data_IF_462056947447
#
_entry.id   IF_462056947447
#
_cell.length_a   1.000
_cell.length_b   1.000
_cell.length_c   1.000
_cell.angle_alpha   90.00
_cell.angle_beta   90.00
_cell.angle_gamma   90.00
#
_symmetry.space_group_name_H-M   'P 1'
#
loop_
_entity.id
_entity.type
_entity.pdbx_description
1 polymer ?
#
# COMPACT_ATOMS: atom_id res chain seq x y z
N UNK A 1 -33.29 -27.56 -15.89
CA UNK A 1 -33.67 -26.88 -14.82
C UNK A 1 -33.15 -25.86 -15.46
N UNK A 2 -33.53 -24.33 -14.57
CA UNK A 2 -32.91 -22.83 -15.00
C UNK A 2 -32.15 -23.15 -13.49
N UNK A 3 -31.23 -22.08 -13.43
CA UNK A 3 -30.75 -21.50 -12.46
C UNK A 3 -31.82 -20.60 -11.43
N UNK A 4 -31.96 -20.88 -10.43
CA UNK A 4 -32.88 -19.75 -9.26
C UNK A 4 -32.54 -18.38 -9.51
N UNK A 5 -32.70 -18.20 -9.51
CA UNK A 5 -33.14 -16.10 -9.44
C UNK A 5 -32.38 -15.83 -7.97
N UNK A 6 -31.22 -14.88 -8.48
CA UNK A 6 -30.75 -14.26 -9.90
C UNK A 6 -29.56 -15.10 -10.28
N UNK A 7 -29.23 -16.13 -9.95
CA UNK A 7 -27.96 -16.96 -10.42
C UNK A 7 -28.87 -17.11 -12.02
N UNK A 8 -27.65 -16.96 -13.17
CA UNK A 8 -28.05 -17.00 -14.59
C UNK A 8 -26.83 -18.26 -15.02
N UNK A 9 -27.65 -19.13 -15.87
CA UNK A 9 -26.71 -20.22 -16.60
C UNK A 9 -25.47 -18.97 -17.33
N UNK A 10 -24.20 -20.28 -17.04
CA UNK A 10 -23.01 -19.68 -17.27
C UNK A 10 -22.65 -20.04 -18.88
N UNK A 11 -23.70 -21.04 -19.71
CA UNK A 11 -23.88 -21.78 -21.10
C UNK A 11 -24.33 -20.76 -21.68
N UNK A 12 -25.30 -19.44 -21.38
CA UNK A 12 -25.67 -18.79 -22.15
C UNK A 12 -24.87 -17.39 -22.70
N UNK A 13 -23.62 -17.23 -21.94
CA UNK A 13 -22.61 -16.83 -22.20
C UNK A 13 -21.28 -17.35 -23.06
N UNK A 14 -20.33 -15.90 -23.65
CA UNK A 14 -19.87 -16.47 -24.44
C UNK A 14 -18.36 -16.97 -23.27
N UNK A 15 -17.69 -18.11 -23.60
CA UNK A 15 -16.46 -18.45 -23.17
C UNK A 15 -14.99 -17.36 -23.24
N UNK A 16 -15.18 -16.10 -24.14
CA UNK A 16 -14.28 -15.69 -24.12
C UNK A 16 -14.88 -13.91 -24.14
N UNK A 17 -13.97 -13.07 -23.79
CA UNK A 17 -14.04 -11.59 -23.78
C UNK A 17 -14.48 -11.23 -21.95
N UNK A 18 -13.90 -10.67 -21.72
CA UNK A 18 -13.68 -9.81 -20.31
C UNK A 18 -12.92 -10.79 -19.35
N UNK A 19 -12.70 -10.74 -18.54
CA UNK A 19 -12.20 -11.27 -17.19
C UNK A 19 -13.36 -12.59 -16.55
N UNK A 20 -12.81 -13.48 -17.32
CA UNK A 20 -13.26 -15.14 -17.09
C UNK A 20 -13.28 -15.03 -15.66
N UNK A 21 -12.11 -15.64 -15.19
CA UNK A 21 -11.73 -15.77 -13.77
C UNK A 21 -12.91 -15.14 -12.61
N UNK A 22 -12.97 -14.07 -13.14
CA UNK A 22 -13.98 -13.07 -12.30
C UNK A 22 -15.44 -13.84 -11.89
N UNK A 23 -15.93 -14.32 -12.79
CA UNK A 23 -17.11 -14.84 -12.71
C UNK A 23 -17.13 -15.81 -11.49
N UNK A 24 -18.27 -15.19 -10.84
CA UNK A 24 -18.68 -16.17 -9.56
C UNK A 24 -19.81 -17.54 -9.80
N UNK A 25 -19.40 -18.68 -9.84
CA UNK A 25 -19.62 -19.51 -10.85
C UNK A 25 -20.01 -20.76 -9.88
N UNK A 26 -21.05 -22.12 -9.81
CA UNK A 26 -20.57 -22.76 -9.22
C UNK A 26 -21.62 -24.36 -9.97
N UNK A 27 -21.36 -25.29 -10.23
CA UNK A 27 -22.00 -26.47 -10.51
C UNK A 27 -23.01 -26.81 -9.87
N UNK A 28 -24.21 -26.82 -10.30
CA UNK A 28 -25.65 -27.22 -9.16
C UNK A 28 -25.87 -29.00 -9.62
N UNK A 29 -25.41 -28.97 -11.02
CA UNK A 29 -25.70 -30.58 -11.70
C UNK A 29 -24.61 -31.03 -12.43
N UNK A 30 -24.00 -31.77 -12.72
CA UNK A 30 -22.85 -32.08 -13.84
C UNK A 30 -23.10 -31.49 -15.20
N UNK A 31 -24.39 -31.13 -15.15
CA UNK A 31 -24.41 -30.16 -16.85
C UNK A 31 -24.84 -28.77 -16.44
N UNK A 32 -25.36 -28.21 -15.44
CA UNK A 32 -25.93 -26.80 -14.83
C UNK A 32 -25.03 -26.70 -14.21
N UNK A 33 -24.05 -24.80 -14.15
CA UNK A 33 -23.37 -24.00 -13.84
C UNK A 33 -24.30 -22.86 -13.84
N UNK A 34 -24.52 -22.66 -12.49
CA UNK A 34 -24.87 -21.01 -11.91
C UNK A 34 -24.00 -20.19 -11.34
N UNK A 35 -24.17 -18.92 -12.23
CA UNK A 35 -23.35 -17.75 -11.96
C UNK A 35 -23.63 -16.40 -11.39
N UNK A 36 -23.22 -15.93 -10.58
CA UNK A 36 -23.75 -14.74 -9.95
C UNK A 36 -23.73 -13.45 -10.94
N UNK A 37 -24.88 -12.56 -11.41
CA UNK A 37 -25.03 -11.40 -12.04
C UNK A 37 -24.03 -10.19 -11.19
N UNK A 38 -23.20 -9.91 -12.45
CA UNK A 38 -22.53 -8.72 -12.56
C UNK A 38 -22.90 -6.88 -12.17
N UNK A 39 -22.88 -6.53 -10.87
CA UNK A 39 -21.97 -6.41 -10.34
C UNK A 39 -22.01 -7.32 -8.85
N UNK A 40 -21.03 -8.30 -8.58
CA UNK A 40 -21.16 -9.56 -7.29
C UNK A 40 -20.94 -8.09 -6.10
N UNK A 41 -20.16 -7.59 -6.37
CA UNK A 41 -20.30 -6.43 -5.26
C UNK A 41 -21.86 -6.60 -4.43
N UNK A 42 -22.89 -6.38 -5.31
CA UNK A 42 -24.18 -5.71 -4.84
C UNK A 42 -24.83 -7.31 -4.42
N UNK A 43 -24.74 -8.19 -4.30
CA UNK A 43 -24.75 -9.59 -3.94
C UNK A 43 -24.26 -10.02 -2.48
N UNK A 44 -22.61 -9.82 -2.60
CA UNK A 44 -21.43 -10.38 -1.73
C UNK A 44 -21.74 -9.60 -0.46
N UNK A 45 -21.73 -8.18 -0.67
CA UNK A 45 -21.48 -7.46 -0.05
C UNK A 45 -22.72 -6.24 1.09
N UNK A 46 -22.53 -6.11 2.19
CA UNK A 46 -23.34 -5.16 2.85
C UNK A 46 -23.74 -3.56 2.25
N UNK A 47 -24.27 -3.37 2.72
CA UNK A 47 -24.68 -1.48 2.32
C UNK A 47 -24.14 -0.63 2.51
N UNK A 48 -23.53 -1.13 4.18
CA UNK A 48 -22.24 -0.58 5.03
C UNK A 48 -21.39 -0.32 4.65
N UNK A 49 -20.96 -1.85 3.59
CA UNK A 49 -19.66 -1.88 2.99
C UNK A 49 -19.33 -0.97 1.88
N UNK A 50 -20.60 -1.26 1.29
CA UNK A 50 -20.34 0.03 -0.10
C UNK A 50 -20.13 1.43 0.03
N UNK A 51 -20.48 1.88 1.14
CA UNK A 51 -20.86 3.24 1.23
C UNK A 51 -19.34 3.52 1.99
N UNK A 52 -19.32 2.55 2.75
CA UNK A 52 -17.68 3.10 3.66
C UNK A 52 -16.18 3.22 2.67
N UNK A 53 -16.77 2.07 1.31
CA UNK A 53 -15.60 1.97 0.30
C UNK A 53 -16.16 3.65 -0.41
N UNK A 54 -16.62 4.03 -0.83
CA UNK A 54 -17.08 5.33 -1.12
C UNK A 54 -16.39 6.24 -0.78
N UNK A 55 -16.27 6.12 0.55
CA UNK A 55 -15.66 6.97 1.68
C UNK A 55 -14.26 6.92 1.33
N UNK A 56 -13.57 5.88 1.51
CA UNK A 56 -12.36 5.24 1.11
C UNK A 56 -11.86 6.03 -0.18
N UNK A 57 -12.66 6.31 -1.34
CA UNK A 57 -12.00 6.36 -2.68
C UNK A 57 -12.21 7.65 -2.73
N UNK A 58 -12.99 8.82 -1.92
CA UNK A 58 -13.26 10.18 -2.09
C UNK A 58 -11.81 10.34 -1.39
N UNK A 59 -11.38 9.88 0.09
CA UNK A 59 -10.56 10.41 0.78
C UNK A 59 -9.21 10.31 -0.27
N UNK A 60 -9.26 9.99 -1.36
CA UNK A 60 -8.21 10.00 -2.05
C UNK A 60 -7.84 11.26 -3.05
N UNK A 61 -8.86 12.11 -2.99
CA UNK A 61 -9.10 12.98 -3.76
C UNK A 61 -8.84 14.24 -2.87
N UNK A 62 -8.31 14.80 -1.64
CA UNK A 62 -7.95 15.86 -0.88
C UNK A 62 -6.09 15.32 -0.71
N UNK A 63 -6.02 13.98 -0.45
CA UNK A 63 -4.90 13.08 -0.43
C UNK A 63 -3.99 13.64 -1.73
N UNK A 64 -4.66 13.30 -3.00
CA UNK A 64 -4.00 13.89 -4.24
C UNK A 64 -3.68 14.97 -4.55
N UNK A 65 -4.42 16.27 -3.97
CA UNK A 65 -4.34 17.70 -4.13
C UNK A 65 -3.17 17.82 -2.80
N UNK A 66 -3.12 17.09 -1.76
CA UNK A 66 -1.54 17.47 -1.10
C UNK A 66 -0.68 17.03 -1.29
N UNK A 67 -0.70 16.17 -1.83
CA UNK A 67 0.78 15.28 -2.33
C UNK A 67 0.97 16.11 -3.89
N UNK A 68 0.47 16.28 -4.48
CA UNK A 68 0.43 17.41 -5.49
C UNK A 68 0.93 18.67 -4.99
N UNK A 69 0.70 19.52 -4.49
CA UNK A 69 0.73 20.41 -3.86
C UNK A 69 2.57 20.51 -3.12
N UNK A 70 2.68 19.05 -2.39
CA UNK A 70 4.02 18.70 -1.84
C UNK A 70 5.19 18.97 -3.03
N UNK A 71 4.62 18.40 -4.17
CA UNK A 71 5.79 17.73 -5.45
C UNK A 71 5.77 19.27 -5.78
N UNK A 72 4.88 20.04 -6.68
CA UNK A 72 5.08 21.38 -6.85
C UNK A 72 6.24 22.12 -5.88
N UNK A 73 5.69 22.84 -4.73
CA UNK A 73 6.38 22.99 -3.18
C UNK A 73 7.97 22.98 -3.42
N UNK A 74 8.43 21.38 -3.90
CA UNK A 74 9.72 20.39 -3.72
C UNK A 74 10.11 20.77 -5.03
N UNK A 75 9.63 21.11 -6.73
CA UNK A 75 10.09 21.60 -7.48
C UNK A 75 10.02 23.29 -7.71
N UNK A 76 9.45 24.11 -7.43
CA UNK A 76 9.28 25.33 -7.55
C UNK A 76 10.01 26.44 -6.06
N UNK A 77 10.61 25.54 -4.98
CA UNK A 77 11.06 26.07 -3.76
C UNK A 77 12.69 25.96 -3.55
N UNK A 78 13.37 26.37 -3.56
CA UNK A 78 15.16 26.52 -3.23
C UNK A 78 15.13 25.32 -1.96
N UNK A 79 15.91 24.33 -2.21
CA UNK A 79 16.03 23.51 -1.02
C UNK A 79 16.34 23.57 0.42
N UNK A 80 16.84 25.19 0.44
CA UNK A 80 16.63 25.35 1.53
C UNK A 80 15.21 25.98 2.29
N UNK A 81 14.67 26.22 1.69
CA UNK A 81 13.17 26.59 1.94
C UNK A 81 12.00 25.07 2.16
N UNK A 82 12.30 24.44 0.75
CA UNK A 82 11.49 23.03 1.05
C UNK A 82 12.38 21.75 1.32
N UNK A 83 13.42 21.99 2.26
CA UNK A 83 14.53 20.92 2.72
C UNK A 83 14.12 19.60 1.64
N UNK A 84 13.98 19.58 0.56
CA UNK A 84 13.67 18.59 -0.57
C UNK A 84 14.34 17.27 -0.27
N UNK A 85 14.40 16.19 -0.09
CA UNK A 85 15.24 14.82 -0.26
C UNK A 85 14.31 13.74 -0.79
N UNK A 86 15.36 13.49 -1.87
CA UNK A 86 14.96 12.51 -2.91
C UNK A 86 14.47 11.35 -2.46
N UNK A 87 14.52 10.74 -1.39
CA UNK A 87 13.70 9.37 -0.66
C UNK A 87 12.16 9.86 -0.49
N UNK A 88 11.88 11.29 -0.35
CA UNK A 88 10.61 12.13 0.10
C UNK A 88 9.83 12.06 -1.13
N UNK A 89 10.43 12.26 -2.35
CA UNK A 89 9.91 12.89 -3.36
C UNK A 89 9.40 11.46 -4.17
N UNK A 90 10.26 10.41 -3.80
CA UNK A 90 10.02 9.24 -4.87
C UNK A 90 8.97 8.65 -4.06
N UNK A 91 8.70 8.60 -2.80
CA UNK A 91 7.21 8.33 -2.05
C UNK A 91 6.57 8.86 -2.36
N UNK A 92 6.19 10.61 -2.00
CA UNK A 92 5.29 10.78 -2.82
C UNK A 92 4.93 10.80 -4.06
N UNK A 93 6.05 10.72 -5.08
CA UNK A 93 5.24 10.27 -6.67
C UNK A 93 4.54 8.85 -6.28
N UNK A 94 5.18 7.80 -5.87
CA UNK A 94 4.44 6.12 -5.66
C UNK A 94 3.03 6.41 -5.04
N UNK A 95 2.80 7.58 -3.70
CA UNK A 95 1.38 7.56 -3.33
C UNK A 95 0.47 8.48 -4.10
N UNK A 96 1.10 9.60 -5.16
CA UNK A 96 0.38 10.06 -6.11
C UNK A 96 -0.27 8.95 -6.94
N UNK A 97 0.12 8.24 -7.57
CA UNK A 97 0.13 7.14 -8.89
C UNK A 97 -0.91 6.54 -7.78
N UNK A 98 -1.01 6.39 -6.35
CA UNK A 98 -1.88 5.37 -5.61
C UNK A 98 -2.93 5.74 -5.57
N UNK A 99 -3.18 7.54 -5.44
CA UNK A 99 -4.54 8.31 -5.23
C UNK A 99 -4.83 8.49 -6.77
N UNK A 100 -4.57 8.52 -7.65
CA UNK A 100 -4.64 8.60 -9.25
C UNK A 100 -5.52 7.22 -9.51
N UNK A 101 -4.84 6.05 -8.94
CA UNK A 101 -5.86 4.76 -9.34
C UNK A 101 -7.25 4.83 -8.80
N UNK A 102 -7.43 5.51 -7.87
CA UNK A 102 -8.51 5.78 -7.15
C UNK A 102 -9.46 6.89 -8.27
N UNK A 103 -8.87 8.28 -7.98
CA UNK A 103 -9.90 8.91 -8.74
C UNK A 103 -10.26 9.08 -9.98
N UNK A 104 -9.54 7.94 -10.54
CA UNK A 104 -9.63 7.83 -12.33
C UNK A 104 -11.16 7.18 -12.43
N UNK A 105 -11.73 6.37 -11.42
CA UNK A 105 -12.76 5.55 -11.84
C UNK A 105 -14.22 6.28 -10.54
N UNK A 106 -13.56 7.36 -10.15
CA UNK A 106 -14.46 8.20 -9.30
C UNK A 106 -14.99 8.85 -10.37
N UNK A 107 -14.05 9.30 -11.35
CA UNK A 107 -14.12 10.78 -12.46
C UNK A 107 -15.05 10.12 -13.55
N UNK A 108 -14.47 8.85 -13.82
CA UNK A 108 -14.87 8.50 -15.12
C UNK A 108 -16.48 7.36 -15.00
N UNK A 109 -16.52 6.94 -14.02
CA UNK A 109 -17.67 5.66 -13.84
C UNK A 109 -18.27 5.01 -14.59
N UNK A 110 -16.59 4.13 -14.58
CA UNK A 110 -17.03 2.91 -15.78
C UNK A 110 -17.89 2.22 -16.16
N UNK A 111 -18.48 1.36 -16.95
CA UNK A 111 -19.24 0.31 -17.25
C UNK A 111 -18.51 -1.15 -17.17
N UNK A 112 -18.33 -1.45 -15.83
CA UNK A 112 -17.61 -2.75 -15.06
C UNK A 112 -17.45 -3.83 -15.30
N UNK A 113 -19.73 -3.76 -16.11
CA UNK A 113 -19.74 -5.18 -16.82
C UNK A 113 -19.36 -5.77 -18.05
N UNK A 114 -18.67 -6.71 -18.54
CA UNK A 114 -18.86 -6.88 -20.19
C UNK A 114 -19.46 -7.69 -20.54
N UNK A 115 -20.43 -8.77 -19.57
CA UNK A 115 -22.00 -8.99 -19.81
C UNK A 115 -22.17 -9.40 -18.55
N UNK A 116 -23.92 -9.83 -18.37
CA UNK A 116 -24.46 -10.20 -16.95
C UNK A 116 -23.79 -10.94 -16.09
N UNK A 117 -22.71 -11.69 -16.51
CA UNK A 117 -22.06 -12.30 -15.84
C UNK A 117 -20.55 -12.24 -15.43
N UNK A 118 -19.98 -11.02 -16.57
CA UNK A 118 -18.61 -11.70 -16.77
C UNK A 118 -18.00 -9.34 -16.60
N UNK A 119 -17.22 -9.77 -15.68
CA UNK A 119 -16.71 -8.15 -15.30
C UNK A 119 -15.66 -7.73 -16.44
N UNK A 120 -15.45 -6.71 -16.62
CA UNK A 120 -14.47 -5.94 -17.63
C UNK A 120 -12.92 -6.15 -17.34
N UNK A 121 -12.28 -6.73 -18.14
CA UNK A 121 -10.48 -6.16 -17.77
C UNK A 121 -9.62 -5.19 -18.48
N UNK A 122 -8.63 -5.33 -18.26
CA UNK A 122 -7.45 -3.85 -18.96
C UNK A 122 -7.81 -4.28 -20.43
N UNK A 123 -8.20 -5.39 -21.01
CA UNK A 123 -8.05 -5.26 -22.46
C UNK A 123 -9.79 -5.05 -23.22
N UNK A 124 -11.12 -5.08 -22.16
CA UNK A 124 -11.98 -4.57 -22.64
C UNK A 124 -12.19 -3.18 -21.98
N UNK A 125 -11.52 -2.85 -21.58
CA UNK A 125 -11.77 -1.51 -20.59
C UNK A 125 -10.40 -0.87 -20.35
N UNK A 126 -10.09 0.40 -21.01
CA UNK A 126 -9.00 1.45 -20.87
C UNK A 126 -8.86 1.62 -19.34
N UNK A 127 -10.07 2.41 -18.83
CA UNK A 127 -10.21 2.91 -17.76
C UNK A 127 -9.93 1.89 -16.62
N UNK A 128 -10.03 0.51 -16.80
CA UNK A 128 -9.45 -0.57 -15.73
C UNK A 128 -8.13 -0.42 -15.99
N UNK A 129 -7.34 -0.85 -17.62
CA UNK A 129 -6.04 -0.35 -17.46
C UNK A 129 -5.38 0.34 -17.24
N UNK A 130 -6.17 1.87 -16.65
CA UNK A 130 -5.01 3.01 -16.30
C UNK A 130 -5.49 2.61 -14.63
N UNK A 131 -6.38 2.49 -14.27
CA UNK A 131 -6.64 2.59 -13.11
C UNK A 131 -5.62 1.70 -11.85
N UNK A 132 -6.21 0.52 -12.83
CA UNK A 132 -5.07 -1.10 -11.92
C UNK A 132 -3.86 -0.81 -12.20
N UNK A 133 -3.42 -0.08 -13.68
CA UNK A 133 -2.08 0.24 -13.12
C UNK A 133 -1.45 1.50 -12.63
N UNK A 134 -2.04 2.34 -12.27
CA UNK A 134 -1.44 3.00 -11.30
C UNK A 134 -1.64 2.80 -9.90
N UNK A 135 -2.65 1.40 -9.57
CA UNK A 135 -2.63 1.10 -8.61
C UNK A 135 -1.38 0.31 -8.49
N UNK A 136 -1.10 -0.58 -9.04
CA UNK A 136 0.21 -1.50 -8.88
C UNK A 136 1.63 -0.72 -8.91
N UNK A 137 2.02 0.22 -9.94
CA UNK A 137 2.88 1.36 -10.27
C UNK A 137 3.12 1.63 -8.49
N UNK A 138 1.78 2.48 -8.44
CA UNK A 138 1.78 3.17 -6.93
C UNK A 138 2.09 2.11 -5.97
N UNK A 139 1.67 1.39 -5.36
CA UNK A 139 2.13 0.43 -4.25
C UNK A 139 3.16 -0.18 -4.15
N UNK A 140 3.81 -0.38 -5.45
CA UNK A 140 5.13 -1.04 -5.85
C UNK A 140 6.63 -0.01 -5.41
N UNK A 141 5.87 1.12 -6.02
CA UNK A 141 7.32 2.48 -6.17
C UNK A 141 6.72 3.18 -4.70
N UNK A 142 5.71 3.00 -4.18
CA UNK A 142 5.54 3.90 -2.73
C UNK A 142 6.45 3.16 -1.66
N UNK A 143 5.81 1.49 -1.64
CA UNK A 143 6.93 0.53 -0.54
C UNK A 143 8.24 0.19 -1.20
N UNK A 144 8.86 0.40 -1.95
CA UNK A 144 9.94 0.36 -2.77
C UNK A 144 11.08 1.59 -1.53
N UNK A 145 10.33 2.92 -2.19
CA UNK A 145 11.07 3.73 -1.84
C UNK A 145 10.71 4.54 -0.05
N UNK A 146 9.58 3.51 0.41
CA UNK A 146 9.70 3.68 1.89
C UNK A 146 11.05 1.98 2.45
N UNK A 147 11.01 1.55 1.60
CA UNK A 147 12.03 0.81 2.02
C UNK A 147 13.46 1.37 2.23
N UNK A 148 13.68 1.46 0.79
CA UNK A 148 14.82 2.30 0.91
C UNK A 148 15.26 3.53 1.44
N UNK A 149 14.34 4.05 2.14
CA UNK A 149 14.12 5.26 3.44
C UNK A 149 14.54 4.48 4.84
N UNK A 150 13.60 3.24 5.01
CA UNK A 150 13.65 2.65 5.90
C UNK A 150 15.56 2.31 5.90
N UNK A 151 16.10 1.76 5.11
CA UNK A 151 17.53 1.42 4.92
C UNK A 151 18.11 2.57 5.26
N UNK A 152 18.73 3.68 4.53
CA UNK A 152 18.92 4.91 4.63
C UNK A 152 18.73 4.98 6.22
N UNK A 153 17.80 5.02 6.89
CA UNK A 153 17.75 5.51 8.27
C UNK A 153 18.72 4.63 9.05
N UNK A 154 18.34 3.32 8.68
CA UNK A 154 19.08 2.46 9.29
C UNK A 154 20.51 2.18 9.32
N UNK A 155 21.54 2.81 8.20
CA UNK A 155 22.61 3.17 7.73
C UNK A 155 23.29 4.03 8.49
N UNK A 156 22.38 5.08 8.47
CA UNK A 156 22.78 6.57 9.08
C UNK A 156 23.09 6.70 10.44
N UNK A 157 22.02 5.70 11.38
CA UNK A 157 21.89 5.71 12.75
C UNK A 157 22.85 4.39 13.33
N UNK A 158 22.73 3.56 12.85
CA UNK A 158 23.31 2.12 13.47
C UNK A 158 24.81 1.96 13.27
N UNK A 159 25.19 2.30 11.70
CA UNK A 159 26.45 2.50 10.81
C UNK A 159 27.24 3.36 10.75
N UNK A 160 26.51 4.71 11.18
CA UNK A 160 27.32 5.75 11.37
C UNK A 160 27.89 6.76 9.96
N UNK A 161 27.18 6.02 8.92
CA UNK A 161 27.17 6.36 7.55
C UNK A 161 26.90 7.79 7.58
N UNK A 162 28.08 8.45 6.83
CA UNK A 162 28.41 9.87 6.58
C UNK A 162 28.32 10.04 5.32
N UNK A 163 28.45 9.50 4.06
CA UNK A 163 28.35 9.85 2.94
C UNK A 163 27.09 9.59 2.23
N UNK A 164 26.53 10.71 1.56
CA UNK A 164 25.29 10.71 1.25
C UNK A 164 25.03 10.61 -0.62
N UNK A 165 26.18 11.42 -0.82
CA UNK A 165 26.62 11.10 -2.35
C UNK A 165 26.98 9.66 -2.76
N UNK A 166 27.48 8.64 -2.36
CA UNK A 166 27.45 7.32 -2.78
C UNK A 166 26.35 6.57 -2.64
N UNK A 167 25.66 7.12 -1.55
CA UNK A 167 24.22 5.70 -1.49
C UNK A 167 22.96 6.48 -2.15
N UNK A 168 23.34 7.36 -2.63
CA UNK A 168 22.01 8.33 -3.47
C UNK A 168 21.51 7.88 -4.90
N UNK A 169 22.70 7.62 -5.84
CA UNK A 169 22.51 6.72 -6.69
C UNK A 169 22.06 5.66 -6.95
N UNK A 170 22.83 4.83 -5.90
CA UNK A 170 22.57 3.37 -5.90
C UNK A 170 20.70 3.42 -5.27
N UNK A 171 20.30 4.15 -4.11
CA UNK A 171 18.92 3.86 -3.74
C UNK A 171 18.05 4.92 -4.91
N UNK A 172 18.21 5.72 -5.81
CA UNK A 172 17.45 6.30 -7.13
C UNK A 172 17.73 5.37 -7.77
N UNK A 173 18.32 4.59 -8.11
CA UNK A 173 18.32 3.19 -9.12
C UNK A 173 17.64 1.93 -8.93
N UNK A 174 17.89 2.02 -7.56
CA UNK A 174 17.18 0.25 -6.85
C UNK A 174 15.19 1.24 -6.77
N UNK A 175 15.27 2.14 -6.14
CA UNK A 175 14.15 2.87 -5.91
C UNK A 175 13.11 3.16 -7.11
N UNK A 176 13.47 3.05 -8.37
CA UNK A 176 12.59 3.71 -9.87
C UNK A 176 13.09 1.95 -10.49
N UNK A 177 14.20 1.69 -10.91
CA UNK A 177 14.25 0.22 -11.86
C UNK A 177 13.16 -0.84 -11.22
N UNK A 178 13.24 -0.66 -9.74
CA UNK A 178 13.15 -2.17 -9.30
C UNK A 178 11.67 -2.35 -9.59
N UNK A 179 10.59 -1.15 -9.08
CA UNK A 179 9.14 -0.99 -8.89
C UNK A 179 8.61 -0.95 -10.82
N UNK A 180 9.76 -0.74 -11.35
CA UNK A 180 9.58 -0.71 -13.09
C UNK A 180 9.17 -2.30 -13.54
N UNK A 181 10.25 -2.90 -12.81
CA UNK A 181 9.93 -4.33 -13.47
C UNK A 181 9.27 -5.35 -13.20
N UNK A 182 8.65 -5.14 -11.15
CA UNK A 182 7.56 -5.66 -11.24
C UNK A 182 6.34 -5.13 -11.53
N UNK A 183 6.05 -3.72 -12.21
CA UNK A 183 4.89 -3.40 -12.42
C UNK A 183 4.39 -3.97 -13.79
N UNK A 184 5.71 -4.26 -14.95
CA UNK A 184 5.82 -4.62 -16.18
C UNK A 184 5.12 -6.38 -16.38
N UNK A 185 6.08 -6.70 -14.92
CA UNK A 185 6.03 -8.47 -14.99
C UNK A 185 4.18 -8.06 -14.36
N UNK A 186 4.00 -7.34 -13.64
CA UNK A 186 2.48 -7.99 -13.35
C UNK A 186 1.38 -7.40 -14.04
N UNK A 187 1.78 -6.06 -14.66
CA UNK A 187 0.86 -6.11 -16.07
C UNK A 187 0.66 -7.36 -16.97
N UNK A 188 2.40 -8.30 -17.40
CA UNK A 188 1.75 -9.00 -18.34
C UNK A 188 0.88 -9.83 -17.54
N UNK A 189 1.25 -10.60 -16.59
CA UNK A 189 1.27 -12.04 -15.96
C UNK A 189 -0.40 -11.71 -15.40
N UNK A 190 -0.49 -10.87 -13.93
CA UNK A 190 -1.24 -10.80 -13.45
C UNK A 190 -2.17 -10.02 -14.23
N UNK A 191 -2.69 -9.37 -14.99
CA UNK A 191 -3.30 -8.17 -15.50
C UNK A 191 -4.36 -7.88 -13.83
N UNK A 192 -4.94 -6.76 -14.95
CA UNK A 192 -5.95 -6.21 -14.20
C UNK A 192 -7.36 -6.44 -14.48
N UNK A 193 -8.27 -6.29 -13.36
CA UNK A 193 -9.68 -6.72 -13.50
C UNK A 193 -10.78 -5.54 -12.72
N UNK A 194 -11.70 -5.36 -12.99
CA UNK A 194 -12.92 -5.46 -12.24
C UNK A 194 -12.74 -5.76 -10.91
N UNK A 195 -12.65 -6.02 -9.38
CA UNK A 195 -13.05 -6.78 -8.74
C UNK A 195 -13.57 -6.14 -7.13
N UNK A 196 -13.49 -5.22 -7.34
CA UNK A 196 -14.31 -4.27 -6.33
C UNK A 196 -15.35 -2.58 -6.58
N UNK A 197 -16.35 -3.14 -7.20
CA UNK A 197 -16.74 -2.17 -7.81
C UNK A 197 -16.19 -1.47 -8.86
N UNK A 198 -16.41 0.01 -8.65
CA UNK A 198 -15.66 1.11 -9.98
C UNK A 198 -13.99 0.49 -10.27
N UNK A 199 -13.33 -0.21 -8.99
CA UNK A 199 -12.12 -0.19 -9.18
C UNK A 199 -11.08 -1.35 -9.72
N UNK A 200 -10.09 -1.23 -10.19
CA UNK A 200 -9.65 -1.88 -11.52
C UNK A 200 -8.27 -2.54 -10.44
N UNK A 201 -8.74 -4.25 -10.14
CA UNK A 201 -7.33 -4.21 -8.73
C UNK A 201 -6.46 -5.75 -9.58
N UNK A 202 -5.71 -6.16 -9.20
CA UNK A 202 -4.72 -7.43 -9.86
C UNK A 202 -5.30 -8.35 -9.53
N UNK A 203 -5.78 -9.24 -11.01
CA UNK A 203 -6.43 -10.25 -11.33
C UNK A 203 -5.77 -11.57 -10.13
N UNK A 204 -6.53 -12.60 -10.68
CA UNK A 204 -6.09 -14.09 -9.87
C UNK A 204 -4.87 -14.55 -10.53
N UNK A 205 -4.69 -14.52 -11.79
CA UNK A 205 -3.58 -15.36 -11.94
C UNK A 205 -2.00 -14.91 -11.36
N UNK A 206 -1.78 -15.85 -10.49
CA UNK A 206 -0.50 -15.57 -10.12
C UNK A 206 0.05 -14.67 -9.02
N UNK A 207 -1.04 -13.45 -8.35
CA UNK A 207 -1.08 -12.10 -8.21
C UNK A 207 -0.20 -12.35 -6.82
N UNK A 208 0.02 -13.67 -5.86
CA UNK A 208 1.20 -13.44 -5.08
C UNK A 208 2.81 -13.52 -5.49
N UNK A 209 3.03 -13.68 -6.93
CA UNK A 209 4.29 -14.56 -7.02
C UNK A 209 4.63 -12.96 -7.64
N UNK A 210 3.67 -12.86 -8.69
CA UNK A 210 4.14 -11.60 -9.34
C UNK A 210 3.98 -10.03 -8.97
N UNK A 211 3.11 -10.02 -7.91
CA UNK A 211 3.20 -8.47 -6.56
C UNK A 211 3.00 -8.78 -5.73
N UNK A 212 1.89 -9.35 -4.99
CA UNK A 212 1.59 -9.03 -3.47
C UNK A 212 2.71 -9.38 -2.78
N UNK A 213 3.72 -11.13 -2.65
CA UNK A 213 4.61 -11.60 -2.08
C UNK A 213 6.04 -10.25 -2.65
N UNK A 214 6.09 -9.86 -3.39
CA UNK A 214 6.90 -8.64 -3.43
C UNK A 214 6.58 -7.61 -2.58
N UNK A 215 5.65 -7.23 -2.87
CA UNK A 215 4.88 -5.92 -2.44
C UNK A 215 4.70 -5.81 -0.29
N UNK A 216 4.45 -7.34 -0.15
CA UNK A 216 4.62 -7.69 1.27
C UNK A 216 6.50 -8.16 1.68
N UNK A 217 7.26 -8.48 0.87
CA UNK A 217 8.36 -8.57 1.27
C UNK A 217 9.03 -6.98 1.58
N UNK A 218 9.16 -6.06 0.77
CA UNK A 218 9.66 -4.80 0.81
C UNK A 218 9.02 -4.08 2.14
N UNK A 219 7.96 -4.30 2.40
CA UNK A 219 7.38 -3.80 3.68
C UNK A 219 7.86 -4.24 4.79
N UNK A 220 8.00 -5.93 4.84
CA UNK A 220 8.50 -6.55 5.94
C UNK A 220 9.68 -6.02 6.39
N UNK A 221 10.24 -6.07 5.15
CA UNK A 221 12.07 -5.60 5.40
C UNK A 221 12.31 -4.11 5.86
N UNK A 222 11.50 -2.95 5.28
CA UNK A 222 10.76 -1.70 6.03
C UNK A 222 10.89 -1.92 7.41
N UNK A 223 9.50 -2.44 8.11
CA UNK A 223 9.52 -2.56 8.71
C UNK A 223 10.51 -3.30 10.29
N UNK A 224 11.44 -4.02 9.64
CA UNK A 224 12.77 -4.75 10.01
C UNK A 224 13.83 -3.67 10.75
N UNK A 225 13.87 -3.32 9.39
CA UNK A 225 15.01 -1.77 9.38
C UNK A 225 14.16 -0.73 10.96
N UNK A 226 13.25 -0.55 10.50
CA UNK A 226 12.78 0.51 11.43
C UNK A 226 12.62 0.28 12.69
N UNK A 227 12.12 -1.25 13.07
CA UNK A 227 12.02 -1.72 14.65
C UNK A 227 13.58 -1.65 15.40
N UNK A 228 14.79 -2.28 14.36
CA UNK A 228 16.02 -2.50 14.93
C UNK A 228 16.50 -1.09 14.67
N UNK A 229 16.16 0.19 13.88
CA UNK A 229 16.70 0.98 13.78
C UNK A 229 16.11 2.21 15.59
N UNK A 230 14.86 1.69 15.90
CA UNK A 230 14.23 2.45 16.84
C UNK A 230 14.62 1.85 18.20
N UNK A 231 15.01 0.91 17.98
CA UNK A 231 15.67 -0.61 19.94
C UNK A 231 16.79 0.15 19.56
N UNK A 232 17.63 0.20 18.29
CA UNK A 232 18.95 0.93 18.75
C UNK A 232 18.62 2.16 19.40
N UNK A 233 17.96 3.03 18.90
CA UNK A 233 18.28 4.10 19.56
C UNK A 233 17.67 4.44 21.21
N UNK A 234 17.24 3.59 21.54
CA UNK A 234 16.02 3.16 22.67
C UNK A 234 16.72 2.77 23.67
N UNK A 235 17.96 1.64 23.17
CA UNK A 235 18.66 1.12 23.68
C UNK A 235 19.94 2.12 24.39
N UNK A 236 20.40 3.21 22.80
CA UNK A 236 21.44 4.43 23.28
C UNK A 236 20.75 5.06 24.69
N UNK A 237 19.51 5.33 24.48
CA UNK A 237 18.86 6.39 24.91
C UNK A 237 18.89 5.88 26.63
N UNK A 238 17.88 4.38 27.00
CA UNK A 238 18.05 4.21 28.51
C UNK A 238 19.35 3.85 29.07
N UNK A 239 20.87 3.49 28.37
CA UNK A 239 21.95 3.58 28.76
C UNK A 239 22.66 4.96 28.99
N UNK A 240 22.17 6.10 28.64
CA UNK A 240 22.41 7.11 28.70
C UNK A 240 21.69 7.82 29.87
N UNK A 241 20.54 7.25 29.72
CA UNK A 241 19.63 7.91 31.48
C UNK A 241 19.99 7.43 32.28
N UNK A 242 20.33 5.83 32.16
CA UNK A 242 20.69 5.05 33.53
C UNK A 242 22.10 5.55 34.16
N UNK A 243 22.86 5.74 32.63
CA UNK A 243 24.57 5.74 33.27
C UNK A 243 25.02 6.82 33.75
N UNK A 244 24.07 7.88 34.11
CA UNK A 244 24.09 9.20 34.74
C UNK A 244 25.45 10.18 33.88
N UNK A 245 25.42 11.26 34.34
CA UNK A 245 26.64 11.93 33.65
C UNK A 245 27.94 11.12 34.28
N UNK A 246 28.64 10.93 33.77
CA UNK A 246 30.08 10.72 33.87
C UNK A 246 31.01 11.84 33.98
N UNK A 247 31.51 11.99 35.78
CA UNK A 247 32.32 12.73 36.28
C UNK A 247 33.18 13.22 34.95
N UNK A 248 33.16 14.66 34.85
CA UNK A 248 34.37 15.38 33.98
C UNK A 248 35.70 14.51 34.22
N UNK A 249 36.57 14.35 33.16
CA UNK A 249 38.18 14.08 33.20
C UNK A 249 38.58 15.04 32.15
N UNK A 250 39.74 15.98 32.53
CA UNK A 250 40.49 16.61 32.28
C UNK A 250 41.45 16.34 30.92
N UNK A 251 41.81 17.06 30.01
CA UNK A 251 42.27 17.07 28.81
C UNK A 251 43.92 15.88 29.18
N UNK A 252 44.45 15.18 27.69
CA UNK A 252 45.54 15.24 27.13
C UNK A 252 45.36 14.06 26.50
N UNK A 253 46.42 14.44 25.24
CA UNK A 253 46.75 13.12 24.04
C UNK A 253 46.37 13.48 23.02
N UNK A 254 47.49 13.46 21.79
CA UNK A 254 47.44 13.07 20.39
C UNK A 254 47.81 11.50 19.49
N UNK A 255 47.45 11.84 18.89
CA UNK A 255 47.67 10.43 17.74
C UNK A 255 46.95 9.48 17.50
N UNK A 256 46.50 9.22 16.07
CA UNK A 256 45.47 8.98 15.23
C UNK A 256 45.84 7.52 14.51
N UNK A 257 44.69 7.32 13.80
CA UNK A 257 44.48 6.35 12.23
C UNK A 257 44.30 4.96 12.39
N UNK A 258 42.81 4.56 11.91
CA UNK A 258 42.34 3.56 11.19
C UNK A 258 41.96 2.37 11.76
N UNK A 259 40.63 1.42 11.65
CA UNK A 259 39.86 0.62 12.45
C UNK A 259 38.59 0.84 12.86
N UNK A 260 37.73 -0.14 12.81
CA UNK A 260 35.70 0.29 13.08
C UNK A 260 35.84 -0.45 14.63
N UNK A 261 36.33 0.77 15.15
CA UNK A 261 36.62 0.66 16.67
C UNK A 261 35.05 1.08 17.47
N UNK A 262 33.96 0.20 17.52
CA UNK A 262 33.16 0.81 18.69
C UNK A 262 34.05 1.39 19.52
N UNK A 263 34.50 2.84 19.65
CA UNK A 263 35.31 3.65 20.43
C UNK A 263 34.09 3.95 21.96
N UNK A 264 34.36 2.72 22.80
CA UNK A 264 33.67 3.08 24.23
C UNK A 264 33.80 4.48 24.91
N UNK A 265 34.60 5.60 24.47
CA UNK A 265 35.12 6.57 25.27
C UNK A 265 33.45 7.53 25.56
N UNK A 266 33.49 8.14 26.43
CA UNK A 266 32.34 9.00 27.21
C UNK A 266 32.17 9.97 25.85
N UNK A 267 33.17 10.36 25.75
CA UNK A 267 33.44 11.89 24.80
C UNK A 267 32.55 11.29 23.03
N UNK A 268 32.91 10.19 22.32
CA UNK A 268 32.49 9.48 21.38
C UNK A 268 31.01 9.52 21.79
N UNK A 269 30.25 8.28 22.53
CA UNK A 269 29.05 8.61 22.99
C UNK A 269 28.60 9.64 23.08
N UNK A 270 28.86 10.48 23.81
CA UNK A 270 28.15 12.09 23.97
C UNK A 270 28.21 12.71 22.52
N UNK A 271 28.87 12.73 21.59
CA UNK A 271 28.79 12.82 20.46
C UNK A 271 27.59 12.58 19.66
N UNK A 272 27.90 11.06 19.48
CA UNK A 272 26.78 10.14 19.34
C UNK A 272 25.45 10.50 19.71
N UNK A 273 25.33 10.67 20.54
CA UNK A 273 24.08 10.80 21.55
C UNK A 273 23.37 12.64 21.00
N UNK A 274 24.47 13.38 20.87
CA UNK A 274 23.89 14.41 20.62
C UNK A 274 23.61 14.68 19.25
N UNK A 275 23.93 13.66 18.55
CA UNK A 275 23.52 13.65 16.48
C UNK A 275 22.18 12.98 16.52
N UNK A 276 21.97 11.74 17.57
CA UNK A 276 20.86 10.96 17.81
C UNK A 276 19.58 11.40 17.87
N UNK A 277 19.87 12.75 18.82
CA UNK A 277 18.84 13.41 19.74
C UNK A 277 18.25 14.69 18.30
N UNK A 278 19.50 14.94 17.62
CA UNK A 278 19.23 16.09 16.45
C UNK A 278 18.55 15.31 15.51
N UNK A 279 18.61 14.10 15.28
CA UNK A 279 18.05 13.38 13.88
C UNK A 279 16.33 12.80 14.55
N UNK A 280 16.46 12.35 15.81
CA UNK A 280 15.44 12.17 15.62
C UNK A 280 14.36 12.91 16.71
N UNK A 281 14.70 14.22 16.63
CA UNK A 281 13.77 15.40 17.01
C UNK A 281 13.68 15.98 15.54
N UNK A 282 14.59 16.07 14.58
CA UNK A 282 13.98 15.93 13.09
C UNK A 282 13.31 15.34 12.05
N UNK A 283 13.28 14.22 12.44
CA UNK A 283 13.19 13.50 11.44
C UNK A 283 12.19 12.08 12.29
N UNK A 284 11.46 12.40 13.83
CA UNK A 284 10.69 11.53 14.06
C UNK A 284 9.11 11.45 13.27
N UNK A 285 9.01 12.46 12.69
CA UNK A 285 7.71 12.57 11.85
C UNK A 285 7.64 11.86 10.79
N UNK A 286 8.78 11.91 9.63
CA UNK A 286 9.00 10.88 8.90
C UNK A 286 9.38 9.31 8.95
N UNK A 287 10.11 9.21 10.59
CA UNK A 287 10.22 7.81 10.67
C UNK A 287 8.35 7.47 10.88
N UNK A 288 7.95 8.05 11.91
CA UNK A 288 6.47 7.89 12.11
C UNK A 288 5.77 6.98 10.95
N UNK A 289 5.80 8.06 9.92
CA UNK A 289 5.44 8.34 8.62
C UNK A 289 5.60 6.52 8.00
N UNK A 290 6.75 6.08 7.65
CA UNK A 290 7.28 4.96 7.43
C UNK A 290 7.45 4.08 7.77
N UNK A 291 6.42 3.88 8.92
CA UNK A 291 6.37 2.58 10.17
C UNK A 291 4.77 2.84 9.59
N UNK A 292 3.81 3.52 10.00
CA UNK A 292 2.36 3.37 9.14
C UNK A 292 2.14 2.79 7.85
N UNK A 293 2.98 3.40 7.11
CA UNK A 293 3.46 2.98 5.55
C UNK A 293 3.54 1.64 5.23
N UNK A 294 4.05 1.07 5.92
CA UNK A 294 4.99 -0.34 6.09
C UNK A 294 4.09 -1.09 6.46
N UNK A 295 2.93 -0.57 7.76
CA UNK A 295 2.71 -1.38 8.44
C UNK A 295 1.35 -1.91 7.53
N UNK A 296 1.14 -0.43 6.72
CA UNK A 296 -0.66 -0.54 5.91
C UNK A 296 -0.17 -1.69 5.06
N UNK A 297 1.06 -1.67 4.04
CA UNK A 297 1.65 -2.31 3.10
C UNK A 297 1.26 -3.91 3.36
N UNK A 298 1.78 -4.04 5.10
CA UNK A 298 1.83 -5.56 5.31
C UNK A 298 0.42 -6.10 5.72
N UNK A 299 -0.50 -4.73 6.16
CA UNK A 299 -1.86 -5.72 6.48
C UNK A 299 -2.49 -5.91 5.29
N UNK A 300 -2.36 -4.97 3.86
CA UNK A 300 -3.03 -4.98 2.71
C UNK A 300 -2.87 -6.45 1.96
N UNK A 301 -1.24 -6.65 1.96
CA UNK A 301 -0.83 -7.44 1.75
C UNK A 301 -1.61 -9.13 2.19
N UNK A 302 -1.59 -9.33 3.49
CA UNK A 302 -2.41 -10.11 4.43
C UNK A 302 -3.67 -10.58 4.01
N UNK A 303 -4.17 -9.14 3.96
CA UNK A 303 -5.61 -9.46 3.94
C UNK A 303 -6.04 -9.74 2.09
N UNK A 304 -5.37 -9.48 1.62
CA UNK A 304 -5.16 -9.90 0.05
C UNK A 304 -4.86 -11.66 -0.02
N UNK A 305 -3.84 -11.88 0.47
CA UNK A 305 -3.44 -13.05 0.24
C UNK A 305 -4.35 -14.06 0.98
N UNK A 306 -4.68 -13.82 1.86
CA UNK A 306 -6.05 -14.29 2.77
C UNK A 306 -7.71 -14.75 1.78
N UNK A 307 -7.72 -13.60 1.07
CA UNK A 307 -8.80 -13.01 0.32
C UNK A 307 -8.86 -13.86 -0.78
N UNK A 308 -7.24 -14.19 -1.61
CA UNK A 308 -6.93 -14.61 -2.71
C UNK A 308 -6.56 -16.71 -2.62
N UNK A 309 -6.66 -16.77 -1.33
CA UNK A 309 -6.83 -18.14 -0.63
C UNK A 309 -7.65 -18.74 -0.70
N UNK A 310 -8.69 -18.19 0.13
CA UNK A 310 -10.04 -18.83 -0.32
C UNK A 310 -10.73 -18.61 -0.92
N UNK A 311 -10.69 -17.59 -2.42
CA UNK A 311 -11.23 -17.48 -3.45
C UNK A 311 -11.00 -18.94 -4.57
N UNK A 312 -9.58 -19.03 -4.38
CA UNK A 312 -8.69 -20.66 -4.72
C UNK A 312 -9.48 -21.81 -4.57
N UNK A 313 -10.07 -22.02 -3.21
CA UNK A 313 -10.57 -22.94 -2.50
C UNK A 313 -11.76 -22.92 -2.88
N UNK A 314 -12.45 -22.28 -2.98
CA UNK A 314 -13.58 -21.77 -3.67
C UNK A 314 -14.27 -22.30 -5.12
N UNK A 315 -13.29 -21.83 -5.84
CA UNK A 315 -13.25 -22.11 -7.59
C UNK A 315 -12.80 -23.91 -7.51
N UNK A 316 -12.04 -23.92 -6.41
CA UNK A 316 -11.86 -25.75 -6.52
C UNK A 316 -12.52 -26.71 -5.90
N UNK A 317 -13.81 -25.88 -5.98
CA UNK A 317 -15.01 -26.83 -5.09
C UNK A 317 -14.65 -28.18 -4.73
N UNK A 318 -14.08 -27.15 -3.48
CA UNK A 318 -14.26 -27.95 -2.32
C UNK A 318 -15.55 -27.43 -1.57
N UNK A 319 -16.51 -28.16 -1.50
CA UNK A 319 -18.05 -27.90 -1.10
C UNK A 319 -18.06 -27.08 0.39
N UNK A 320 -17.63 -25.76 -0.08
CA UNK A 320 -17.68 -24.90 1.53
C UNK A 320 -18.92 -25.19 1.45
N UNK A 321 -20.15 -25.48 2.62
CA UNK A 321 -21.22 -25.35 3.04
C UNK A 321 -21.93 -23.85 3.12
N UNK A 322 -21.05 -23.10 3.42
CA UNK A 322 -21.13 -21.44 3.87
C UNK A 322 -21.31 -20.82 2.18
N UNK A 323 -21.32 -21.43 1.26
CA UNK A 323 -21.86 -21.15 -0.32
C UNK A 323 -22.94 -21.37 -0.18
N UNK A 324 -23.36 -22.31 -0.52
CA UNK A 324 -25.00 -22.81 -0.56
C UNK A 324 -26.05 -22.25 0.78
N UNK A 325 -25.33 -22.52 1.94
CA UNK A 325 -26.11 -21.45 3.35
C UNK A 325 -26.52 -20.03 2.84
N UNK A 326 -25.05 -19.05 2.34
CA UNK A 326 -25.19 -17.90 1.87
C UNK A 326 -26.06 -17.85 0.70
N UNK A 327 -26.09 -18.06 -0.23
CA UNK A 327 -26.97 -18.45 -1.75
C UNK A 327 -28.81 -18.68 -1.03
N UNK A 328 -28.66 -19.78 -0.60
CA UNK A 328 -29.73 -20.23 -0.07
C UNK A 328 -30.15 -19.30 1.09
N UNK A 329 -29.82 -18.14 2.13
CA UNK A 329 -30.50 -16.99 2.71
C UNK A 329 -30.78 -15.87 1.74
N UNK A 330 -30.10 -15.85 0.96
CA UNK A 330 -30.50 -14.93 -0.31
C UNK A 330 -31.43 -15.14 -0.96
N UNK A 331 -31.98 -16.14 -1.38
CA UNK A 331 -33.05 -16.68 -2.31
C UNK A 331 -34.31 -16.48 -1.43
N UNK A 332 -34.09 -16.70 -0.14
CA UNK A 332 -35.32 -16.25 0.82
C UNK A 332 -35.56 -15.62 1.72
N UNK A 333 -34.63 -14.29 1.14
CA UNK A 333 -34.77 -12.73 1.84
C UNK A 333 -35.35 -11.56 0.86
N UNK A 334 -35.42 -12.24 -0.05
CA UNK A 334 -35.97 -10.89 -1.06
C UNK A 334 -34.53 -10.42 -1.86
N UNK A 335 -33.24 -11.42 -1.79
CA UNK A 335 -32.52 -11.11 -2.52
C UNK A 335 -31.57 -10.22 -1.89
N UNK A 336 -32.38 -9.62 -0.67
CA UNK A 336 -31.05 -8.41 0.35
C UNK A 336 -30.28 -9.19 1.15
N UNK A 337 -28.87 -8.72 0.90
CA UNK A 337 -27.41 -8.88 1.66
C UNK A 337 -27.52 -8.69 2.64
N UNK A 338 -28.14 -7.85 3.01
CA UNK A 338 -28.11 -7.29 4.36
C UNK A 338 -28.16 -8.10 5.55
N UNK A 339 -29.40 -9.03 4.75
CA UNK A 339 -30.02 -9.90 6.11
C UNK A 339 -28.81 -11.23 6.19
N UNK A 340 -28.40 -11.83 4.90
CA UNK A 340 -27.77 -12.96 5.19
C UNK A 340 -25.93 -12.67 5.09
N UNK A 341 -25.72 -11.24 5.72
CA UNK A 341 -24.59 -10.96 6.32
C UNK A 341 -23.08 -10.71 5.29
N UNK A 342 -23.52 -11.16 4.03
CA UNK A 342 -22.50 -11.60 2.71
C UNK A 342 -22.20 -12.70 2.93
N UNK A 343 -21.26 -13.46 2.09
CA UNK A 343 -20.58 -14.63 2.53
C UNK A 343 -19.84 -14.67 3.13
N UNK A 344 -20.26 -15.19 4.32
CA UNK A 344 -19.57 -15.37 5.67
C UNK A 344 -18.12 -15.56 5.91
N UNK A 345 -17.37 -14.94 6.14
CA UNK A 345 -15.78 -15.46 6.34
C UNK A 345 -15.47 -15.12 5.20
N UNK A 346 -15.56 -14.93 3.47
CA UNK A 346 -14.72 -14.79 2.56
C UNK A 346 -13.55 -13.18 2.85
N UNK A 347 -14.19 -12.79 3.77
CA UNK A 347 -13.80 -11.30 4.03
C UNK A 347 -13.78 -10.91 4.88
N UNK A 348 -12.69 -10.59 6.25
CA UNK A 348 -13.04 -9.46 7.20
C UNK A 348 -13.43 -8.12 6.67
N UNK A 349 -14.30 -7.70 6.32
CA UNK A 349 -14.90 -6.52 5.63
C UNK A 349 -14.46 -5.14 6.67
N UNK A 350 -14.68 -5.54 7.67
CA UNK A 350 -14.28 -4.33 8.39
C UNK A 350 -12.78 -3.80 8.03
N UNK A 351 -11.56 -5.18 8.53
CA UNK A 351 -9.98 -5.23 8.27
C UNK A 351 -9.71 -4.20 7.20
N UNK A 352 -10.87 -5.33 5.77
CA UNK A 352 -10.54 -4.77 4.32
C UNK A 352 -10.74 -2.89 4.42
N UNK A 353 -11.83 -2.43 4.63
CA UNK A 353 -12.01 -1.21 4.70
C UNK A 353 -11.64 -0.41 5.62
N UNK A 354 -11.15 -0.64 6.51
CA UNK A 354 -9.99 0.32 7.60
C UNK A 354 -8.58 0.30 6.72
N UNK A 355 -8.10 -0.41 6.10
CA UNK A 355 -6.84 -0.54 5.17
C UNK A 355 -7.10 0.01 4.05
N UNK A 356 -8.09 0.64 3.74
CA UNK A 356 -8.17 1.15 2.45
C UNK A 356 -8.63 2.62 2.62
N UNK A 357 -9.18 3.29 3.98
CA UNK A 357 -9.29 4.50 4.89
C UNK A 357 -7.70 4.64 5.12
N UNK A 358 -7.38 3.63 5.60
CA UNK A 358 -5.88 4.28 6.23
C UNK A 358 -4.76 4.68 4.89
N UNK A 359 -4.70 3.45 3.72
CA UNK A 359 -4.04 3.84 2.99
C UNK A 359 -4.81 5.28 1.79
N UNK A 360 -5.90 5.45 1.93
CA UNK A 360 -6.70 6.91 1.67
C UNK A 360 -5.55 7.94 2.59
N UNK A 361 -5.75 8.35 3.93
CA UNK A 361 -5.57 8.82 4.00
C UNK A 361 -4.08 9.21 4.39
N UNK A 362 -2.93 8.27 3.87
CA UNK A 362 -1.21 8.41 3.95
C UNK A 362 -1.08 9.64 3.00
N UNK A 363 -2.13 9.63 2.24
CA UNK A 363 -1.19 11.28 1.54
C UNK A 363 -1.50 12.38 2.48
N UNK A 364 -2.54 12.45 2.88
CA UNK A 364 -2.91 14.06 3.86
C UNK A 364 -1.87 13.80 4.97
N UNK A 365 -1.69 12.36 5.32
CA UNK A 365 -0.60 12.28 7.18
C UNK A 365 0.31 12.75 6.02
N UNK A 366 1.27 12.55 5.09
CA UNK A 366 2.21 12.82 4.70
C UNK A 366 2.57 14.21 4.55
N UNK A 367 1.33 14.88 3.46
CA UNK A 367 1.25 16.36 3.60
C UNK A 367 1.73 17.11 5.19
N UNK A 368 1.24 16.47 6.40
CA UNK A 368 0.75 17.48 7.30
C UNK A 368 2.61 17.14 8.14
N UNK A 369 3.02 15.94 7.89
CA UNK A 369 4.63 15.88 8.52
C UNK A 369 5.27 16.75 7.81
N UNK A 370 4.83 16.61 6.49
CA UNK A 370 6.51 17.38 5.63
C UNK A 370 5.97 18.71 5.60
N UNK A 371 4.98 19.35 5.50
CA UNK A 371 4.89 20.33 5.69
C UNK A 371 5.61 21.67 6.93
N UNK A 372 5.97 22.94 6.26
CA UNK A 372 6.95 23.31 7.13
C UNK A 372 6.64 24.97 7.21
N UNK A 373 6.82 25.53 8.07
CA UNK A 373 6.05 26.95 7.99
C UNK A 373 7.53 27.72 7.28
N UNK A 374 8.44 27.40 7.03
CA UNK A 374 10.10 27.82 5.74
C UNK A 374 9.45 27.46 4.28
N UNK A 375 7.86 26.71 4.28
CA UNK A 375 7.40 26.57 2.58
C UNK A 375 6.48 27.60 2.37
N UNK A 376 5.73 27.71 3.90
CA UNK A 376 4.75 28.81 3.53
C UNK A 376 5.57 30.21 3.55
N UNK A 377 7.18 30.64 4.29
CA UNK A 377 7.31 31.93 3.90
C UNK A 377 8.23 31.92 2.85
N UNK A 378 8.60 30.63 2.27
CA UNK A 378 8.90 30.36 0.39
C UNK A 378 7.93 31.10 -0.04
N UNK A 379 6.73 30.35 -0.64
CA UNK A 379 5.61 30.63 -1.24
C UNK A 379 5.30 32.18 -0.84
N UNK A 380 5.11 33.00 0.01
CA UNK A 380 4.75 34.12 0.46
C UNK A 380 6.24 35.13 -0.25
N UNK A 381 7.47 35.03 -0.45
CA UNK A 381 8.06 36.01 -1.12
C UNK A 381 8.13 35.86 -2.83
N UNK A 382 7.48 34.37 -3.00
CA UNK A 382 7.52 34.24 -4.55
C UNK A 382 6.11 35.03 -5.38
N UNK A 383 4.66 35.33 -4.56
CA UNK A 383 3.62 35.73 -4.11
C UNK A 383 4.06 36.99 -4.14
#
# INVERSE_FOLDING_TARGET
>A
MSCPVPFLSAADFPPTGGYLPGRLCSAVTSTLTCCLPCNKQKWTYTNEFNRNLDVAFWLNVPSLIALVLLLITFAALPAKQSHRHYLNIGLCVGLSLLCIAFVIPLASRPDFCYNEITPRDMHSSTQCGFSGGFFIAGTLTATTWVLARSLWIHLRLCWNFKDERILMWPMCFVGWVLPSIFFIVSMIVTEVAFRLGDTCLPGQKYPFLTYLGWLMAFGILALIFQLATTFYCLWIYLREVIGGPAPGTTRSGTHGRFGPAVSNTPTARKATWRRTKVVLKTQWRSILLSFIVSADTVLYGSIFAAQDAKTARIMAGTEDSRLVEWATCLILNDLDPNKCRGIPNLLNEKAFISNFILAAINGMLIFLAMYRTSMATGWWYII
#
